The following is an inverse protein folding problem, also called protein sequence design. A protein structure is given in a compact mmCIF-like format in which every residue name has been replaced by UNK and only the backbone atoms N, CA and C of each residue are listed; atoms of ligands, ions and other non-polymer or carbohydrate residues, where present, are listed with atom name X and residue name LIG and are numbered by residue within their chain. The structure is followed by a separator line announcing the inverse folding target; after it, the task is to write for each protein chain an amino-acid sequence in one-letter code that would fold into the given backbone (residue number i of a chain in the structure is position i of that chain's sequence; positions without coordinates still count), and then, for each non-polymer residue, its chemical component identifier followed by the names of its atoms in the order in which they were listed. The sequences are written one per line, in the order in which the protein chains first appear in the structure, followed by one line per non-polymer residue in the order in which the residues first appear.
data_IF_896550280345
#
_entry.id   IF_896550280345
#
_cell.length_a   1.000
_cell.length_b   1.000
_cell.length_c   1.000
_cell.angle_alpha   90.00
_cell.angle_beta   90.00
_cell.angle_gamma   90.00
#
_symmetry.space_group_name_H-M   'P 1'
#
loop_
_entity.id
_entity.type
_entity.pdbx_description
1 polymer ?
#
# COMPACT_ATOMS: atom_id res chain seq x y z
N UNK A 1 -3.98 11.32 -12.43
CA UNK A 1 -4.69 11.20 -13.11
C UNK A 1 -5.29 9.38 -12.58
N UNK A 2 -6.71 9.80 -12.21
CA UNK A 2 -6.91 8.15 -11.44
C UNK A 2 -7.43 7.19 -13.07
N UNK A 3 -6.83 5.88 -12.39
CA UNK A 3 -7.15 4.66 -13.53
C UNK A 3 -8.63 4.57 -14.02
N UNK A 4 -8.09 4.16 -15.29
CA UNK A 4 -9.85 3.70 -15.72
C UNK A 4 -9.95 2.34 -15.33
N UNK A 5 -11.36 2.22 -15.41
CA UNK A 5 -12.24 1.01 -14.67
C UNK A 5 -11.53 -0.39 -15.16
N UNK A 6 -10.68 -0.36 -16.46
CA UNK A 6 -10.04 -1.41 -16.92
C UNK A 6 -8.90 -1.57 -16.76
N UNK A 7 -8.25 -0.47 -16.49
CA UNK A 7 -6.86 -1.34 -15.53
C UNK A 7 -6.79 -1.52 -14.02
N UNK A 8 -7.75 -0.78 -13.61
CA UNK A 8 -8.31 -1.60 -12.35
C UNK A 8 -8.55 -2.95 -12.48
N UNK A 9 -9.80 -3.54 -13.55
CA UNK A 9 -9.85 -4.33 -13.46
C UNK A 9 -9.06 -5.51 -14.13
N UNK A 10 -8.00 -5.26 -14.66
CA UNK A 10 -6.74 -5.79 -15.00
C UNK A 10 -5.91 -6.13 -13.85
N UNK A 11 -5.80 -4.83 -13.24
CA UNK A 11 -4.82 -5.16 -11.82
C UNK A 11 -5.20 -5.93 -10.87
N UNK A 12 -6.57 -5.73 -10.27
CA UNK A 12 -7.24 -7.11 -9.44
C UNK A 12 -7.53 -8.48 -9.88
N UNK A 13 -7.58 -8.55 -11.39
CA UNK A 13 -7.13 -9.78 -11.62
C UNK A 13 -5.90 -10.36 -11.90
N UNK A 14 -4.77 -9.76 -12.35
CA UNK A 14 -3.61 -10.01 -12.16
C UNK A 14 -3.49 -10.67 -10.54
N UNK A 15 -3.81 -9.85 -9.09
CA UNK A 15 -3.79 -10.33 -7.70
C UNK A 15 -4.19 -10.90 -7.40
N UNK A 16 -5.29 -11.27 -8.36
CA UNK A 16 -6.58 -12.43 -7.45
C UNK A 16 -5.90 -13.73 -8.46
N UNK A 17 -5.31 -13.47 -9.75
CA UNK A 17 -4.93 -14.94 -10.37
C UNK A 17 -3.38 -15.32 -9.54
N UNK A 18 -3.12 -14.85 -8.29
CA UNK A 18 -1.93 -15.14 -7.64
C UNK A 18 -2.39 -15.40 -6.44
N UNK A 19 -3.40 -15.16 -5.70
CA UNK A 19 -3.97 -16.18 -4.81
C UNK A 19 -4.10 -15.18 -3.50
N UNK A 20 -4.46 -13.60 -4.00
CA UNK A 20 -5.27 -12.90 -3.12
C UNK A 20 -7.31 -13.24 -3.50
N UNK A 21 -7.30 -13.74 -2.19
CA UNK A 21 -9.28 -14.04 -2.34
C UNK A 21 -9.90 -13.39 -1.21
N UNK A 22 -9.29 -12.94 -0.30
CA UNK A 22 -10.15 -11.51 0.76
C UNK A 22 -10.65 -10.79 -0.05
N UNK A 23 -12.03 -10.48 -0.14
CA UNK A 23 -12.95 -9.78 -0.43
C UNK A 23 -12.65 -8.07 0.10
N UNK A 24 -12.29 -8.85 1.32
CA UNK A 24 -12.38 -6.89 2.15
C UNK A 24 -10.63 -6.51 1.60
N UNK A 25 -9.78 -7.23 1.47
CA UNK A 25 -8.62 -6.85 0.79
C UNK A 25 -8.54 -6.73 -0.86
N UNK A 26 -9.14 -7.14 -1.46
CA UNK A 26 -9.43 -7.08 -2.83
C UNK A 26 -9.85 -5.53 -3.06
N UNK A 27 -10.87 -5.05 -2.19
CA UNK A 27 -11.52 -3.94 -2.03
C UNK A 27 -10.75 -2.55 -1.33
N UNK A 28 -9.86 -2.87 -0.57
CA UNK A 28 -9.08 -1.82 -0.21
C UNK A 28 -7.84 -1.71 -1.11
N UNK A 29 -7.43 -2.81 -1.97
CA UNK A 29 -6.46 -2.82 -3.00
C UNK A 29 -7.06 -2.02 -4.27
N UNK A 30 -8.59 -1.94 -4.51
CA UNK A 30 -9.15 -1.13 -5.58
C UNK A 30 -8.88 0.06 -5.17
N UNK A 31 -9.56 0.24 -3.82
CA UNK A 31 -9.53 2.07 -3.78
C UNK A 31 -8.67 2.64 -3.17
N UNK A 32 -6.79 1.89 -3.38
CA UNK A 32 -5.84 3.12 -2.86
C UNK A 32 -5.10 3.00 -4.32
N UNK A 33 -5.29 3.88 -4.91
CA UNK A 33 -4.36 4.16 -6.28
C UNK A 33 -2.72 3.97 -5.66
N UNK A 34 -2.45 2.98 -6.10
CA UNK A 34 -0.87 2.47 -6.30
C UNK A 34 0.00 3.17 -6.97
N UNK A 35 -0.09 3.93 -8.15
CA UNK A 35 0.31 4.98 -8.61
C UNK A 35 0.96 6.23 -7.99
N UNK A 36 0.42 6.31 -6.62
CA UNK A 36 0.83 7.79 -5.65
C UNK A 36 1.94 7.24 -5.12
N UNK A 37 1.96 5.89 -5.49
CA UNK A 37 3.04 5.70 -4.32
C UNK A 37 4.44 5.50 -5.11
N UNK A 38 4.45 5.43 -6.19
CA UNK A 38 5.37 5.19 -7.16
C UNK A 38 5.56 6.58 -8.33
N UNK A 39 7.05 7.02 -7.98
CA UNK A 39 7.58 8.16 -8.46
C UNK A 39 8.43 7.70 -10.07
N UNK A 40 8.30 8.81 -11.23
CA UNK A 40 9.12 8.95 -12.13
C UNK A 40 8.86 8.31 -13.21
N UNK A 41 10.24 7.44 -13.67
CA UNK A 41 10.29 6.14 -14.48
C UNK A 41 9.26 5.01 -14.88
N UNK A 42 9.18 4.53 -13.29
CA UNK A 42 8.32 3.43 -13.36
C UNK A 42 6.80 3.82 -12.87
N UNK A 43 6.42 5.05 -12.99
CA UNK A 43 4.96 5.53 -12.42
C UNK A 43 4.15 4.85 -13.99
N UNK A 44 4.33 4.80 -15.22
CA UNK A 44 3.43 3.31 -16.51
C UNK A 44 3.63 2.36 -15.51
N UNK A 45 4.24 1.60 -14.97
CA UNK A 45 4.79 -0.25 -14.65
C UNK A 45 4.04 -0.26 -13.38
N UNK A 46 3.28 0.96 -12.49
CA UNK A 46 3.15 1.11 -10.88
C UNK A 46 1.84 -0.04 -10.58
N UNK A 47 1.65 -0.76 -11.70
CA UNK A 47 0.58 -1.58 -11.49
C UNK A 47 0.89 -3.25 -11.96
N UNK A 48 2.11 -3.46 -12.75
CA UNK A 48 2.53 -4.06 -12.87
C UNK A 48 2.41 -5.28 -11.61
N UNK A 49 2.53 -6.74 -11.58
CA UNK A 49 2.52 -7.35 -10.15
C UNK A 49 4.47 -7.63 -9.85
N UNK A 50 4.69 -6.93 -9.53
CA UNK A 50 6.58 -6.82 -9.57
C UNK A 50 6.66 -5.91 -8.13
N UNK A 51 7.97 -5.77 -7.67
CA UNK A 51 8.32 -4.85 -7.00
C UNK A 51 9.33 -3.64 -7.80
N UNK A 52 8.87 -1.97 -7.27
CA UNK A 52 9.45 -0.97 -8.09
C UNK A 52 10.09 -0.33 -7.14
N UNK A 53 11.63 0.01 -7.73
CA UNK A 53 12.30 1.08 -7.10
C UNK A 53 11.78 2.49 -6.67
N UNK A 54 11.89 2.93 -5.30
CA UNK A 54 11.80 4.01 -4.81
C UNK A 54 12.92 4.62 -4.10
N UNK A 55 12.60 5.49 -2.94
CA UNK A 55 13.69 6.41 -2.39
C UNK A 55 14.78 5.70 -2.05
N UNK A 56 15.45 6.15 -1.31
CA UNK A 56 16.64 5.54 -0.25
C UNK A 56 16.83 4.24 -0.78
N UNK A 57 16.51 3.79 -1.90
CA UNK A 57 17.49 2.30 -2.41
C UNK A 57 16.18 1.25 -1.85
N UNK A 58 15.44 1.87 -1.42
CA UNK A 58 14.33 0.79 -1.02
C UNK A 58 13.34 0.12 -2.37
N UNK A 59 12.63 -0.59 -2.60
CA UNK A 59 11.55 -0.82 -3.20
C UNK A 59 10.06 -0.95 -2.57
N UNK A 60 9.05 -0.44 -3.42
CA UNK A 60 7.80 -0.48 -3.12
C UNK A 60 7.40 -2.33 -3.65
N UNK A 61 6.68 -3.10 -2.56
CA UNK A 61 6.15 -4.50 -2.69
C UNK A 61 5.70 -4.95 -3.83
N UNK A 62 5.64 -5.73 -4.52
CA UNK A 62 4.76 -6.65 -5.43
C UNK A 62 3.41 -6.55 -4.57
N UNK A 63 2.20 -6.35 -5.61
CA UNK A 63 0.81 -5.81 -5.01
C UNK A 63 0.09 -7.42 -4.96
N UNK A 64 0.54 -8.32 -5.40
CA UNK A 64 0.16 -10.05 -4.69
C UNK A 64 0.83 -10.42 -4.04
N UNK A 65 1.73 -10.51 -3.58
CA UNK A 65 2.30 -10.01 -1.91
C UNK A 65 2.25 -9.35 -0.75
N UNK A 66 1.38 -8.01 -0.94
CA UNK A 66 0.89 -7.32 0.02
C UNK A 66 -0.31 -7.92 -0.29
N UNK A 67 -1.01 -8.12 -1.02
CA UNK A 67 -2.65 -8.93 -0.74
C UNK A 67 -2.32 -10.05 0.13
N UNK A 68 -1.72 -11.04 -0.01
CA UNK A 68 -1.28 -12.25 0.57
C UNK A 68 -0.79 -12.03 2.15
N UNK A 69 -0.06 -10.72 2.02
CA UNK A 69 0.85 -10.61 3.51
C UNK A 69 -0.55 -9.70 4.34
N UNK A 70 -1.40 -9.14 4.08
CA UNK A 70 -2.54 -8.39 4.01
C UNK A 70 -3.76 -9.40 4.69
N UNK A 71 -4.35 -10.18 3.65
CA UNK A 71 -4.99 -11.30 4.27
C UNK A 71 -4.84 -11.98 4.86
N UNK A 72 -3.56 -12.46 4.98
CA UNK A 72 -3.02 -13.48 5.87
C UNK A 72 -2.89 -13.31 7.85
N UNK A 73 -2.94 -11.69 7.85
CA UNK A 73 -3.38 -11.12 8.96
C UNK A 73 -4.54 -10.90 9.61
N UNK A 74 -5.70 -11.46 9.10
CA UNK A 74 -6.90 -11.55 9.36
C UNK A 74 -7.82 -10.27 9.91
N UNK A 75 -7.30 -9.26 9.50
CA UNK A 75 -7.49 -7.80 10.24
C UNK A 75 -8.88 -7.66 10.54
N UNK A 76 -9.04 -7.19 11.57
CA UNK A 76 -10.54 -6.74 12.08
C UNK A 76 -10.73 -4.86 12.17
N UNK A 77 -12.06 -4.64 12.09
CA UNK A 77 -11.94 -2.72 12.85
C UNK A 77 -11.43 -2.75 13.56
N UNK A 78 -11.61 -3.80 14.67
CA UNK A 78 -11.14 -2.97 16.18
C UNK A 78 -9.30 -3.58 16.52
N UNK A 79 -8.71 -3.69 15.30
CA UNK A 79 -7.52 -4.16 15.94
C UNK A 79 -6.47 -3.30 15.33
N UNK A 80 -5.66 -2.72 16.68
CA UNK A 80 -4.05 -1.82 16.38
C UNK A 80 -3.16 -3.01 15.33
N UNK A 81 -2.53 -2.02 14.46
CA UNK A 81 -1.51 -2.23 13.52
C UNK A 81 -0.15 -2.01 13.82
N UNK A 82 0.55 -2.97 14.12
CA UNK A 82 2.09 -2.20 13.58
C UNK A 82 3.03 -2.67 12.45
N UNK A 83 3.15 -1.93 11.87
CA UNK A 83 4.19 -2.06 10.73
C UNK A 83 5.72 -1.68 10.61
N UNK A 84 6.07 -2.78 10.42
CA UNK A 84 7.67 -2.39 10.22
C UNK A 84 8.01 -2.03 8.85
N UNK A 85 8.97 -0.95 8.16
CA UNK A 85 9.33 -0.68 7.24
C UNK A 85 8.18 -0.04 6.07
N UNK A 86 7.98 1.33 6.74
CA UNK A 86 6.83 1.99 5.78
C UNK A 86 7.03 2.68 5.00
N UNK A 87 8.33 2.59 4.19
CA UNK A 87 8.31 2.41 2.78
C UNK A 87 8.05 3.64 2.20
N UNK A 88 7.39 3.31 0.82
CA UNK A 88 6.37 4.19 0.32
C UNK A 88 5.24 4.40 0.94
N UNK A 89 5.06 3.87 1.79
CA UNK A 89 3.59 3.61 2.77
C UNK A 89 2.23 2.86 1.82
N UNK A 90 2.35 2.69 0.63
CA UNK A 90 1.21 1.81 -0.12
C UNK A 90 0.73 0.61 0.69
N UNK A 91 1.71 -0.34 1.49
CA UNK A 91 0.88 -1.19 2.30
C UNK A 91 -0.05 -0.69 3.57
N UNK A 92 0.69 0.22 4.45
CA UNK A 92 0.61 1.27 5.45
C UNK A 92 -1.55 1.73 5.15
N UNK A 93 -1.29 2.66 3.72
CA UNK A 93 -3.12 2.89 3.54
C UNK A 93 -3.34 1.93 3.25
N UNK A 94 -3.30 0.64 3.11
CA UNK A 94 -4.12 -0.71 2.62
C UNK A 94 -4.54 -0.98 4.14
N UNK A 95 -3.71 -1.44 5.28
CA UNK A 95 -4.08 -1.30 6.24
C UNK A 95 -4.91 -0.33 7.25
N UNK A 96 -4.62 0.44 6.34
CA UNK A 96 -5.77 1.92 7.56
C UNK A 96 -7.01 1.49 6.99
N UNK A 97 -7.18 0.77 5.62
CA UNK A 97 -8.76 0.69 5.49
C UNK A 97 -9.39 -0.51 6.01
N UNK A 98 -8.34 -1.41 6.84
CA UNK A 98 -9.07 -2.61 7.20
C UNK A 98 -8.68 -2.71 9.37
N UNK A 99 -8.15 -1.67 9.61
CA UNK A 99 -8.04 -1.41 10.75
C UNK A 99 -8.36 -0.69 11.30
N UNK A 100 -8.23 -0.32 13.04
CA UNK A 100 -8.72 0.74 13.61
C UNK A 100 -7.55 1.36 13.85
N UNK A 101 -6.31 1.30 13.41
CA UNK A 101 -4.86 2.27 14.16
C UNK A 101 -3.63 1.31 13.47
N UNK A 102 -3.51 2.64 12.62
CA UNK A 102 -1.75 1.73 12.02
C UNK A 102 -0.80 2.78 12.90
N UNK A 103 0.09 1.86 13.64
CA UNK A 103 1.60 2.45 13.65
C UNK A 103 2.28 1.58 12.50
N UNK A 104 2.78 2.87 12.12
CA UNK A 104 4.65 2.22 10.95
C UNK A 104 5.58 3.04 11.58
N UNK A 105 6.67 2.24 11.20
CA UNK A 105 7.97 2.44 12.03
C UNK A 105 9.17 2.49 10.37
N UNK A 106 9.67 3.57 10.72
CA UNK A 106 10.54 3.73 9.43
C UNK A 106 12.21 3.86 9.93
N UNK A 107 13.11 3.54 9.25
CA UNK A 107 14.61 4.50 9.35
C UNK A 107 15.28 5.32 8.86
N UNK A 108 14.64 5.34 7.40
CA UNK A 108 14.93 6.72 6.57
C UNK A 108 14.11 7.76 6.85
N UNK A 109 14.46 8.68 7.26
CA UNK A 109 14.05 10.08 7.30
C UNK A 109 13.06 10.27 6.26
N UNK A 110 13.36 10.42 5.53
CA UNK A 110 12.91 10.93 3.76
C UNK A 110 11.75 10.47 3.49
N UNK A 111 11.87 8.88 3.81
CA UNK A 111 10.82 7.87 3.08
C UNK A 111 9.22 8.80 4.61
N UNK A 112 9.58 8.36 5.67
CA UNK A 112 8.79 8.97 6.61
C UNK A 112 8.05 10.02 5.80
N UNK A 113 9.07 11.37 5.70
CA UNK A 113 8.43 12.75 5.68
C UNK A 113 7.93 12.27 3.89
N UNK A 114 7.64 11.75 3.19
CA UNK A 114 7.13 11.37 1.89
C UNK A 114 6.24 10.58 1.90
N UNK A 115 5.91 9.61 3.01
CA UNK A 115 4.57 8.68 3.09
C UNK A 115 3.86 9.76 3.95
N UNK A 116 4.15 10.70 4.67
CA UNK A 116 3.15 11.22 5.35
C UNK A 116 2.61 12.65 4.79
N UNK A 117 3.92 12.75 3.20
CA UNK A 117 2.36 13.76 2.48
C UNK A 117 1.55 13.01 1.59
N UNK A 118 2.26 11.91 1.20
CA UNK A 118 1.09 10.69 0.65
C UNK A 118 -0.49 10.63 1.71
N UNK A 119 -0.35 10.42 3.06
CA UNK A 119 -1.40 9.97 4.30
C UNK A 119 -1.95 11.17 4.16
N UNK A 120 -1.73 12.41 4.25
CA UNK A 120 -2.21 13.75 3.64
C UNK A 120 -3.34 14.15 2.76
N UNK A 121 -2.34 13.70 1.91
CA UNK A 121 -3.08 13.49 0.55
C UNK A 121 -4.56 13.18 -0.12
N UNK A 122 -4.60 11.68 0.62
CA UNK A 122 -5.05 10.42 1.18
C UNK A 122 -6.42 11.04 1.95
N UNK A 123 -5.77 12.15 2.75
CA UNK A 123 -6.56 12.26 4.46
C UNK A 123 -6.52 10.68 5.27
N UNK A 124 -5.95 9.97 5.56
CA UNK A 124 -5.82 8.81 6.02
C UNK A 124 -6.17 9.50 7.70
N UNK A 125 -6.77 9.13 8.55
CA UNK A 125 -6.84 9.58 10.17
C UNK A 125 -6.45 8.74 10.93
N UNK A 126 -6.00 7.82 10.78
CA UNK A 126 -6.04 6.05 11.66
C UNK A 126 -4.27 5.74 11.54
N UNK A 127 -3.43 6.14 10.89
CA UNK A 127 -2.36 6.29 10.88
C UNK A 127 -1.24 6.93 11.16
N UNK A 128 -0.45 6.02 12.08
CA UNK A 128 0.86 7.11 13.05
C UNK A 128 1.95 6.39 12.35
N UNK A 129 2.95 7.64 11.62
CA UNK A 129 4.04 7.50 11.56
C UNK A 129 5.33 7.84 12.17
N UNK A 130 6.23 6.75 12.63
CA UNK A 130 7.59 6.69 13.62
C UNK A 130 8.75 7.16 12.88
N UNK A 131 9.84 7.48 13.16
CA UNK A 131 11.17 7.50 12.81
C UNK A 131 11.58 6.60 13.94
N UNK A 132 12.54 5.34 13.31
CA UNK A 132 13.32 4.81 14.37
C UNK A 132 14.25 3.97 13.74
#
# INVERSE_FOLDING_TARGET
MSLTAEQKMQFLFAIRSRGVTDKRVLTAMENVDRGLFVKGIFSDRAYEDMPLPIECGQTISQPSVVGIMTQALNITPRDTVLEVGTGSGYQTVILSQLARRVYTVERYKRLVMSSKLVFEHLKTTNIISLYA
#
